data_IF_775172404719
#
_entry.id   IF_775172404719
#
_cell.length_a   1.000
_cell.length_b   1.000
_cell.length_c   1.000
_cell.angle_alpha   90.00
_cell.angle_beta   90.00
_cell.angle_gamma   90.00
#
_symmetry.space_group_name_H-M   'P 1'
#
loop_
_entity.id
_entity.type
_entity.pdbx_description
1 polymer ?
#
# COMPACT_ATOMS: atom_id res chain seq x y z
N UNK A 1 13.39 -12.14 -14.71
CA UNK A 1 13.28 -10.92 -14.53
C UNK A 1 12.00 -10.81 -14.30
N UNK A 2 11.27 -9.77 -14.21
CA UNK A 2 10.01 -9.13 -13.97
C UNK A 2 9.28 -8.03 -14.87
N UNK A 3 8.44 -7.81 -14.94
CA UNK A 3 7.44 -6.06 -15.30
C UNK A 3 6.85 -5.77 -14.30
N UNK A 4 6.76 -4.46 -14.17
CA UNK A 4 5.90 -3.23 -13.88
C UNK A 4 4.82 -3.18 -15.00
N UNK A 5 3.53 -3.49 -14.70
CA UNK A 5 3.04 -2.94 -16.09
C UNK A 5 1.73 -1.83 -15.70
N UNK A 6 1.35 -1.25 -16.29
CA UNK A 6 0.84 0.46 -15.79
C UNK A 6 0.93 1.69 -17.35
N UNK A 7 0.02 2.51 -17.23
CA UNK A 7 -1.30 2.55 -15.80
C UNK A 7 -2.30 1.72 -16.00
N UNK A 8 -3.42 1.73 -14.92
CA UNK A 8 -4.37 0.85 -15.06
C UNK A 8 -5.41 1.54 -15.72
N UNK A 9 -6.22 1.48 -17.00
CA UNK A 9 -6.87 2.83 -17.53
C UNK A 9 -7.96 2.52 -17.46
N UNK A 10 -8.57 1.48 -15.99
CA UNK A 10 -9.76 1.30 -15.87
C UNK A 10 -10.11 1.30 -14.67
N UNK A 11 -9.50 1.51 -13.90
CA UNK A 11 -9.11 2.15 -12.87
C UNK A 11 -8.80 4.26 -12.57
N UNK A 12 -8.05 4.49 -13.40
CA UNK A 12 -7.75 5.87 -13.93
C UNK A 12 -7.77 5.90 -15.16
N UNK A 13 -8.36 6.97 -15.44
CA UNK A 13 -7.78 7.57 -17.05
C UNK A 13 -6.91 8.66 -16.79
N UNK A 14 -5.66 8.24 -17.63
CA UNK A 14 -4.59 8.49 -17.67
C UNK A 14 -4.20 9.29 -18.68
N UNK A 15 -3.47 10.72 -18.91
CA UNK A 15 -3.30 10.97 -18.02
C UNK A 15 -4.30 12.30 -17.10
N UNK A 16 -5.32 12.63 -17.59
CA UNK A 16 -6.36 13.08 -17.48
C UNK A 16 -6.99 13.13 -16.08
N UNK A 17 -7.21 12.05 -15.30
CA UNK A 17 -7.42 12.07 -14.25
C UNK A 17 -6.02 11.43 -12.82
N UNK A 18 -5.49 12.33 -12.31
CA UNK A 18 -4.43 12.37 -11.17
C UNK A 18 -4.51 11.17 -10.47
N UNK A 19 -5.70 10.79 -9.63
CA UNK A 19 -6.14 10.41 -8.48
C UNK A 19 -7.33 9.41 -8.96
N UNK A 20 -7.47 8.14 -8.43
CA UNK A 20 -8.62 7.26 -8.15
C UNK A 20 -8.32 6.72 -6.93
N UNK A 21 -9.36 6.13 -6.45
CA UNK A 21 -9.29 4.75 -5.30
C UNK A 21 -9.52 3.21 -6.27
N UNK A 22 -8.65 2.45 -5.39
CA UNK A 22 -9.17 1.25 -5.72
C UNK A 22 -9.02 0.05 -4.73
N UNK A 23 -9.86 -0.97 -4.44
CA UNK A 23 -9.76 -1.79 -3.63
C UNK A 23 -8.83 -3.13 -4.05
N UNK A 24 -7.74 -3.32 -2.86
CA UNK A 24 -6.94 -4.32 -2.87
C UNK A 24 -7.20 -5.44 -1.89
N UNK A 25 -7.15 -6.74 -2.14
CA UNK A 25 -7.41 -7.55 -1.36
C UNK A 25 -5.70 -8.38 -1.12
N UNK A 26 -5.57 -8.53 0.30
CA UNK A 26 -4.49 -8.99 1.00
C UNK A 26 -4.55 -10.61 0.67
N UNK A 27 -3.40 -10.95 0.17
CA UNK A 27 -3.32 -12.52 0.22
C UNK A 27 -2.53 -13.64 0.63
N UNK A 28 -1.82 -12.71 0.97
CA UNK A 28 -0.12 -13.04 1.93
C UNK A 28 -0.38 -13.40 3.32
N UNK A 29 -0.41 -15.24 3.11
CA UNK A 29 -0.48 -15.22 4.75
C UNK A 29 0.62 -14.93 5.85
N UNK A 30 1.57 -14.47 5.57
CA UNK A 30 2.49 -14.20 6.86
C UNK A 30 2.33 -12.47 7.18
N UNK A 31 1.30 -11.85 6.57
CA UNK A 31 0.63 -10.61 6.65
C UNK A 31 -0.51 -10.89 7.62
N UNK A 32 -0.64 -10.37 9.02
CA UNK A 32 -2.07 -10.27 9.60
C UNK A 32 -3.28 -9.70 9.54
N UNK A 33 -3.32 -9.30 8.30
CA UNK A 33 -4.07 -9.12 7.39
C UNK A 33 -4.60 -9.83 6.22
N UNK A 34 -4.09 -10.98 6.11
CA UNK A 34 -4.59 -11.79 5.05
C UNK A 34 -6.16 -12.01 4.79
N UNK A 35 -6.38 -12.18 4.09
CA UNK A 35 -8.08 -11.75 3.66
C UNK A 35 -9.00 -10.31 3.84
N UNK A 36 -8.57 -9.75 4.32
CA UNK A 36 -8.66 -8.18 3.86
C UNK A 36 -8.53 -7.34 3.13
N UNK A 37 -9.97 -6.72 2.23
CA UNK A 37 -9.64 -6.09 1.52
C UNK A 37 -9.62 -4.23 2.18
N UNK A 38 -8.70 -3.89 1.15
CA UNK A 38 -8.71 -2.60 1.63
C UNK A 38 -8.89 -1.35 0.35
N UNK A 39 -9.62 -0.29 0.88
CA UNK A 39 -9.37 0.61 -0.55
C UNK A 39 -8.24 2.06 -0.18
N UNK A 40 -7.16 1.95 -1.42
CA UNK A 40 -6.55 2.25 -1.07
C UNK A 40 -5.93 3.52 -2.45
N UNK A 41 -5.19 4.39 -2.09
CA UNK A 41 -4.87 5.89 -2.95
C UNK A 41 -4.43 4.92 -4.60
N UNK A 42 -4.91 5.16 -5.50
CA UNK A 42 -4.17 5.00 -6.78
C UNK A 42 -3.44 5.59 -8.01
N UNK A 43 -2.62 6.41 -7.70
CA UNK A 43 -1.76 7.32 -8.76
C UNK A 43 -1.00 6.34 -9.72
N UNK A 44 -1.78 6.01 -10.85
CA UNK A 44 -0.97 5.80 -12.26
C UNK A 44 0.10 4.52 -12.03
N UNK A 45 -0.27 3.31 -10.63
CA UNK A 45 0.62 2.53 -10.70
C UNK A 45 0.17 1.34 -10.93
N UNK A 46 1.42 0.73 -11.44
CA UNK A 46 1.17 -0.75 -11.73
C UNK A 46 0.58 -2.05 -11.45
N UNK A 47 0.36 -2.63 -12.02
CA UNK A 47 0.71 -4.45 -11.79
C UNK A 47 2.10 -5.36 -11.96
N UNK A 48 2.43 -6.52 -10.91
CA UNK A 48 3.24 -6.91 -11.15
C UNK A 48 3.31 -8.54 -11.91
N UNK A 49 3.61 -8.50 -12.92
CA UNK A 49 4.29 -9.88 -13.86
C UNK A 49 5.69 -10.62 -13.75
N UNK A 50 5.90 -11.09 -14.42
CA UNK A 50 7.11 -11.79 -15.32
C UNK A 50 7.45 -11.40 -16.43
N UNK A 51 8.58 -11.69 -17.44
CA UNK A 51 8.72 -10.80 -18.27
C UNK A 51 8.18 -10.94 -19.67
N UNK A 52 6.90 -10.49 -20.28
CA UNK A 52 6.71 -10.96 -21.37
C UNK A 52 5.08 -11.72 -20.33
N UNK A 53 4.48 -11.38 -19.31
CA UNK A 53 3.46 -11.80 -18.96
C UNK A 53 3.20 -13.01 -18.32
N UNK A 54 4.21 -13.40 -18.07
CA UNK A 54 5.02 -15.01 -17.66
C UNK A 54 4.35 -14.43 -15.91
N UNK A 55 4.60 -15.95 -15.72
CA UNK A 55 4.59 -15.93 -14.14
C UNK A 55 5.17 -14.78 -13.30
N UNK A 56 5.21 -14.57 -12.41
CA UNK A 56 6.90 -13.96 -11.58
C UNK A 56 7.74 -14.87 -11.00
N UNK A 57 8.67 -14.02 -11.04
CA UNK A 57 10.04 -15.31 -10.81
C UNK A 57 10.23 -16.05 -9.70
N UNK A 58 10.52 -17.14 -9.90
CA UNK A 58 10.35 -17.73 -8.35
C UNK A 58 11.09 -17.24 -6.77
N UNK A 59 10.69 -16.97 -6.28
CA UNK A 59 10.86 -16.61 -4.90
C UNK A 59 10.11 -15.01 -4.52
N UNK A 60 9.49 -14.80 -5.69
CA UNK A 60 8.07 -13.55 -5.57
C UNK A 60 6.83 -13.99 -5.05
N UNK A 61 6.73 -13.15 -4.12
CA UNK A 61 5.18 -13.50 -3.59
C UNK A 61 4.12 -13.02 -3.88
N UNK A 62 3.23 -13.04 -3.61
CA UNK A 62 2.09 -11.73 -3.80
C UNK A 62 1.41 -11.09 -2.63
N UNK A 63 1.62 -9.69 -2.17
CA UNK A 63 1.41 -9.76 -0.77
C UNK A 63 -0.22 -9.22 -0.83
N UNK A 64 -0.90 -8.29 -2.16
CA UNK A 64 -1.88 -8.32 -2.47
C UNK A 64 -2.32 -8.26 -4.39
N UNK A 65 -3.67 -8.65 -4.11
CA UNK A 65 -3.96 -8.30 -5.56
C UNK A 65 -5.24 -6.98 -5.51
N UNK A 66 -5.44 -6.36 -6.97
CA UNK A 66 -6.52 -5.35 -6.92
C UNK A 66 -8.18 -6.58 -7.21
N UNK A 67 -8.77 -5.87 -6.32
CA UNK A 67 -9.98 -6.60 -6.18
C UNK A 67 -11.17 -6.04 -6.88
N UNK A 68 -11.70 -5.44 -7.15
CA UNK A 68 -12.67 -4.62 -7.81
C UNK A 68 -13.22 -4.91 -8.74
N UNK A 69 -14.68 -4.41 -9.43
CA UNK A 69 -15.60 -4.66 -10.01
C UNK A 69 -16.38 -3.78 -10.56
N UNK A 70 -16.59 -3.53 -11.82
CA UNK A 70 -16.92 -2.08 -12.64
C UNK A 70 -18.20 -3.21 -13.12
N UNK A 71 -19.26 -2.14 -12.49
CA UNK A 71 -20.74 -2.33 -12.83
C UNK A 71 -20.94 -3.78 -12.53
N UNK A 72 -20.65 -4.99 -11.85
CA UNK A 72 -20.87 -5.90 -11.24
C UNK A 72 -20.48 -6.92 -12.36
N UNK A 73 -19.12 -6.31 -12.52
CA UNK A 73 -18.19 -7.31 -13.46
C UNK A 73 -16.99 -7.10 -13.26
N UNK A 74 -16.17 -7.96 -12.40
CA UNK A 74 -14.74 -7.89 -12.73
C UNK A 74 -13.56 -7.02 -13.17
N UNK A 75 -12.97 -6.02 -12.85
CA UNK A 75 -12.50 -5.09 -13.63
C UNK A 75 -11.27 -6.02 -14.53
N UNK A 76 -10.55 -4.67 -15.89
CA UNK A 76 -10.16 -5.83 -16.40
C UNK A 76 -8.31 -6.07 -15.68
N UNK A 77 -7.90 -5.58 -14.67
CA UNK A 77 -6.80 -5.91 -14.08
C UNK A 77 -7.01 -6.62 -12.58
N UNK A 78 -8.83 -6.92 -12.02
CA UNK A 78 -8.91 -7.86 -11.10
C UNK A 78 -7.80 -9.00 -11.04
N UNK A 79 -7.61 -9.17 -9.77
CA UNK A 79 -6.93 -10.30 -9.09
C UNK A 79 -5.30 -10.08 -9.91
N UNK A 80 -5.13 -8.85 -10.61
CA UNK A 80 -3.29 -8.87 -10.81
C UNK A 80 -2.72 -8.59 -9.80
N UNK A 81 -1.53 -9.22 -9.38
CA UNK A 81 -0.98 -8.80 -8.38
C UNK A 81 -0.54 -7.00 -8.58
N UNK A 82 -0.83 -6.46 -7.07
CA UNK A 82 -0.86 -5.33 -6.63
C UNK A 82 0.22 -4.89 -5.76
N UNK A 83 0.43 -5.87 -4.83
CA UNK A 83 1.39 -5.97 -3.96
C UNK A 83 2.68 -7.31 -3.82
N UNK A 84 3.59 -7.17 -3.98
CA UNK A 84 4.81 -7.93 -4.15
C UNK A 84 5.72 -7.84 -2.98
N UNK A 85 6.26 -8.95 -2.50
CA UNK A 85 7.44 -8.88 -1.57
C UNK A 85 8.45 -10.12 -2.50
N UNK A 86 9.88 -10.11 -2.11
CA UNK A 86 10.60 -10.76 -2.20
C UNK A 86 12.27 -10.00 -1.49
N UNK A 87 13.03 -11.55 -1.39
CA UNK A 87 14.32 -11.23 -0.68
C UNK A 87 15.30 -11.14 -2.55
N UNK A 88 16.22 -10.26 -2.02
CA UNK A 88 17.78 -9.37 -3.19
C UNK A 88 18.60 -9.60 -2.45
N UNK A 89 19.56 -10.54 -2.70
CA UNK A 89 20.74 -10.12 -1.91
C UNK A 89 20.82 -11.09 -0.44
N UNK A 90 20.82 -10.18 0.62
CA UNK A 90 20.98 -10.08 1.80
C UNK A 90 19.39 -8.85 2.52
N UNK A 91 18.50 -8.57 1.62
CA UNK A 91 17.80 -7.61 1.27
C UNK A 91 15.95 -8.28 1.46
N UNK A 92 15.14 -7.70 2.00
CA UNK A 92 14.14 -7.51 1.66
C UNK A 92 13.79 -6.63 1.23
N UNK A 93 12.64 -6.66 0.23
CA UNK A 93 12.08 -6.00 -1.31
C UNK A 93 10.11 -5.97 -1.32
N UNK A 94 9.75 -4.69 -0.67
CA UNK A 94 7.78 -4.71 -1.06
C UNK A 94 8.17 -3.72 -2.32
N UNK A 95 7.52 -4.35 -2.87
CA UNK A 95 6.57 -3.54 -3.93
C UNK A 95 5.25 -3.32 -4.15
N UNK A 96 4.66 -1.90 -4.29
CA UNK A 96 3.37 -1.19 -4.11
C UNK A 96 3.02 -1.03 -5.56
N UNK A 97 1.81 -1.18 -6.72
CA UNK A 97 1.30 -0.55 -6.99
C UNK A 97 0.35 0.55 -6.93
N UNK A 98 -0.53 0.58 -6.10
CA UNK A 98 -1.53 1.10 -5.36
C UNK A 98 -0.39 2.01 -3.61
N UNK A 99 -0.96 2.60 -3.75
CA UNK A 99 -0.48 4.25 -2.36
C UNK A 99 -0.67 3.73 -0.97
N UNK A 100 -0.34 2.57 -0.44
CA UNK A 100 -0.85 2.50 1.03
C UNK A 100 -0.03 3.56 1.81
N UNK A 101 0.70 4.13 1.19
CA UNK A 101 1.43 5.61 2.14
C UNK A 101 -0.01 6.95 2.40
N UNK A 102 -1.08 6.63 1.66
CA UNK A 102 -1.80 7.60 1.50
C UNK A 102 -3.25 7.00 2.11
N UNK A 103 -3.57 7.79 3.29
CA UNK A 103 -4.47 7.59 4.01
C UNK A 103 -6.00 7.83 3.03
N UNK A 104 -7.13 7.49 2.59
CA UNK A 104 -8.04 7.79 2.44
C UNK A 104 -9.14 7.96 3.71
N UNK A 105 -10.02 8.66 3.94
CA UNK A 105 -11.27 8.41 4.94
C UNK A 105 -12.14 9.15 4.27
N UNK A 106 -13.31 8.47 4.84
CA UNK A 106 -14.55 8.80 4.28
C UNK A 106 -15.41 10.35 4.37
N UNK A 107 -14.23 10.70 4.91
CA UNK A 107 -14.67 12.63 4.47
C UNK A 107 -12.47 12.95 3.97
N UNK A 108 -12.79 13.87 3.61
CA UNK A 108 -11.65 15.14 3.69
C UNK A 108 -11.26 15.60 5.10
N UNK A 109 -11.90 16.22 5.35
CA UNK A 109 -11.86 16.68 7.05
C UNK A 109 -11.48 15.75 7.83
N UNK A 110 -11.32 14.18 7.88
CA UNK A 110 -10.84 13.22 8.41
C UNK A 110 -9.99 12.52 8.12
N UNK A 111 -9.21 12.29 6.58
CA UNK A 111 -8.31 12.34 5.74
C UNK A 111 -6.92 12.70 6.50
N UNK A 112 -6.03 11.76 6.99
CA UNK A 112 -4.80 12.39 7.66
C UNK A 112 -3.99 13.20 6.61
N UNK A 113 -4.11 12.50 4.94
CA UNK A 113 -3.06 13.08 4.30
C UNK A 113 -4.00 14.60 3.06
N UNK A 114 -5.13 14.84 3.67
CA UNK A 114 -5.79 15.41 3.45
C UNK A 114 -6.40 15.49 1.18
N UNK A 115 -5.46 13.99 0.98
CA UNK A 115 -5.70 13.65 -0.39
C UNK A 115 -6.90 13.28 -1.26
N UNK A 116 -7.63 12.89 -0.75
CA UNK A 116 -8.56 11.83 -0.74
C UNK A 116 -9.51 11.71 -0.13
N UNK A 117 -10.77 12.49 -0.68
CA UNK A 117 -12.36 11.85 0.44
C UNK A 117 -12.92 10.46 -0.57
N UNK A 118 -13.19 9.31 0.45
CA UNK A 118 -13.68 8.11 0.31
C UNK A 118 -15.51 8.35 -0.10
N UNK A 119 -15.26 8.39 -1.76
CA UNK A 119 -16.86 8.07 -2.04
C UNK A 119 -17.23 6.63 -2.43
N UNK A 120 -16.22 5.95 -2.37
CA UNK A 120 -16.57 4.78 -2.75
C UNK A 120 -17.63 3.94 -1.83
N UNK A 121 -18.70 4.06 -1.66
CA UNK A 121 -19.67 3.64 -0.95
C UNK A 121 -21.04 4.46 -1.05
N UNK A 122 -21.26 5.42 -1.49
CA UNK A 122 -22.16 6.02 -1.89
C UNK A 122 -22.75 5.76 -2.97
N UNK A 123 -22.07 5.45 -4.23
CA UNK A 123 -22.82 5.59 -5.36
C UNK A 123 -22.70 4.01 -5.88
N UNK A 124 -22.19 3.35 -5.00
CA UNK A 124 -22.21 1.53 -5.04
C UNK A 124 -23.54 0.70 -4.80
N UNK A 125 -24.24 -0.01 -5.87
CA UNK A 125 -25.25 -0.86 -5.90
C UNK A 125 -24.89 -1.95 -4.66
N UNK A 126 -23.65 -2.10 -4.42
CA UNK A 126 -23.39 -3.72 -3.42
C UNK A 126 -23.63 -3.34 -2.26
N UNK A 127 -23.25 -1.69 -2.00
CA UNK A 127 -23.42 -1.21 -0.37
C UNK A 127 -21.85 -1.02 -0.58
N UNK A 128 -21.38 -0.25 0.87
CA UNK A 128 -19.95 0.25 0.98
C UNK A 128 -19.28 -0.72 1.34
N UNK A 129 -17.84 -0.69 0.72
CA UNK A 129 -16.60 -1.78 0.76
C UNK A 129 -16.87 -1.63 1.85
N UNK A 130 -16.16 -2.20 3.15
CA UNK A 130 -16.10 -2.01 4.73
C UNK A 130 -14.41 -1.65 4.53
N UNK A 131 -13.89 -0.63 4.92
CA UNK A 131 -12.81 -0.09 4.67
C UNK A 131 -12.25 0.13 6.40
N UNK A 132 -11.19 -0.42 6.21
CA UNK A 132 -10.95 -0.42 7.56
C UNK A 132 -10.30 1.08 8.38
N UNK A 133 -9.84 2.01 7.33
CA UNK A 133 -9.06 3.48 7.69
C UNK A 133 -7.64 2.89 8.37
N UNK A 134 -7.21 1.93 7.65
CA UNK A 134 -5.51 1.59 9.10
C UNK A 134 -4.53 1.14 7.81
N UNK A 135 -4.77 1.52 6.77
CA UNK A 135 -3.38 0.75 5.71
C UNK A 135 -2.33 1.31 6.10
N UNK A 136 -2.08 1.98 6.95
CA UNK A 136 -0.76 2.64 8.01
C UNK A 136 -0.50 1.33 8.78
N UNK A 137 -1.77 0.51 9.43
CA UNK A 137 -1.20 -0.84 10.11
C UNK A 137 -1.06 -1.55 9.25
N UNK A 138 -1.66 -2.01 8.42
CA UNK A 138 -0.66 -2.81 6.96
C UNK A 138 0.39 -2.31 6.88
N UNK A 139 1.02 -1.04 6.58
CA UNK A 139 2.48 -0.96 6.42
C UNK A 139 3.72 -0.91 7.53
N UNK A 140 2.98 -1.21 8.87
CA UNK A 140 3.75 -1.58 9.99
C UNK A 140 3.85 -2.89 9.96
N UNK A 141 3.35 -4.12 9.66
CA UNK A 141 3.54 -5.65 9.47
C UNK A 141 4.48 -5.46 7.67
N UNK A 142 4.49 -4.69 6.71
CA UNK A 142 5.36 -4.46 5.45
C UNK A 142 6.70 -4.09 6.27
N UNK A 143 6.60 -3.09 7.07
CA UNK A 143 7.67 -2.60 7.41
C UNK A 143 8.23 -3.84 9.07
N UNK A 144 7.81 -4.47 9.53
CA UNK A 144 8.23 -5.37 10.41
C UNK A 144 8.72 -6.49 9.61
N UNK A 145 8.35 -7.16 8.16
CA UNK A 145 8.63 -8.13 7.63
C UNK A 145 10.58 -7.24 6.46
N UNK A 146 10.34 -6.13 6.38
CA UNK A 146 11.02 -5.81 5.48
C UNK A 146 12.57 -5.49 6.72
N UNK A 147 12.10 -5.33 8.12
CA UNK A 147 13.20 -5.15 9.06
C UNK A 147 13.05 -5.95 10.33
N UNK A 148 12.93 -7.10 9.90
CA UNK A 148 12.60 -8.37 11.14
C UNK A 148 13.83 -8.58 12.46
N UNK A 149 14.55 -7.58 12.52
CA UNK A 149 15.33 -7.69 13.40
C UNK A 149 15.74 -6.04 14.29
N UNK A 150 14.50 -5.46 13.53
CA UNK A 150 14.05 -3.96 14.24
C UNK A 150 12.68 -3.99 15.12
N UNK A 151 13.08 -3.23 16.13
CA UNK A 151 11.53 -2.98 17.18
C UNK A 151 10.73 -1.96 17.02
N UNK A 152 9.80 -2.77 16.13
CA UNK A 152 8.72 -1.15 15.82
C UNK A 152 7.89 -1.68 16.78
N UNK A 153 8.06 0.26 17.18
CA UNK A 153 7.09 0.09 18.18
C UNK A 153 5.84 1.36 17.91
N UNK A 154 4.42 1.18 17.61
CA UNK A 154 3.84 2.72 17.37
C UNK A 154 3.71 3.37 18.64
N UNK A 155 4.84 4.58 19.06
CA UNK A 155 4.62 5.69 19.55
C UNK A 155 3.59 6.77 19.55
N UNK A 156 2.74 6.81 20.38
CA UNK A 156 1.25 7.86 20.22
C UNK A 156 1.87 9.20 21.05
N UNK A 157 3.23 9.68 20.30
CA UNK A 157 4.09 10.54 20.89
C UNK A 157 3.00 11.79 20.57
N UNK A 158 2.42 12.80 21.15
CA UNK A 158 1.44 14.20 20.59
C UNK A 158 2.82 14.66 20.50
N UNK A 159 3.64 15.11 19.41
CA UNK A 159 4.90 15.83 19.17
C UNK A 159 3.41 17.55 19.00
N UNK A 160 2.87 18.36 20.12
CA UNK A 160 2.49 19.53 19.60
C UNK A 160 2.04 19.57 18.73
N UNK A 161 0.51 19.66 18.44
CA UNK A 161 -0.18 19.67 17.60
C UNK A 161 0.29 18.36 16.40
N UNK A 162 0.77 17.72 16.49
CA UNK A 162 0.49 16.89 15.19
C UNK A 162 0.76 15.38 15.75
N UNK A 163 -0.52 14.58 14.83
CA UNK A 163 -0.26 12.96 15.06
C UNK A 163 0.87 12.30 14.48
N UNK A 164 2.50 12.18 15.13
CA UNK A 164 3.10 11.42 14.23
C UNK A 164 3.28 9.80 14.48
N UNK A 165 2.96 9.10 13.30
CA UNK A 165 2.75 7.96 13.72
C UNK A 165 4.48 7.37 13.73
N UNK A 166 4.89 7.02 15.15
CA UNK A 166 6.67 6.59 14.49
C UNK A 166 6.82 4.91 14.45
N UNK A 167 7.37 4.66 13.69
CA UNK A 167 7.46 3.48 13.53
C UNK A 167 9.02 2.80 14.29
N UNK A 168 8.94 3.02 15.71
CA UNK A 168 9.71 2.73 16.11
C UNK A 168 11.64 2.63 15.65
N UNK A 169 12.22 2.20 15.91
CA UNK A 169 13.83 2.12 15.86
C UNK A 169 14.37 0.91 14.87
N UNK A 170 14.93 1.07 13.47
CA UNK A 170 15.70 -0.02 12.19
C UNK A 170 16.98 0.43 13.04
N UNK A 171 17.29 -1.11 13.90
CA UNK A 171 18.62 -1.01 14.11
C UNK A 171 19.20 -0.37 15.81
N UNK A 172 20.36 -0.11 15.88
CA UNK A 172 20.81 0.32 16.98
C UNK A 172 21.35 1.95 16.79
N UNK A 173 20.47 2.69 15.73
CA UNK A 173 20.45 4.11 14.95
C UNK A 173 20.10 4.97 14.24
N UNK A 174 18.81 3.73 13.54
CA UNK A 174 17.60 4.99 12.60
C UNK A 174 16.61 4.56 13.30
N UNK A 175 15.80 5.53 12.94
CA UNK A 175 14.33 6.34 13.54
C UNK A 175 13.96 6.28 12.12
N UNK A 176 12.18 5.83 12.06
CA UNK A 176 11.33 5.39 11.16
C UNK A 176 10.21 7.10 11.73
N UNK A 177 10.47 8.08 11.01
CA UNK A 177 9.53 9.02 11.21
C UNK A 177 8.34 9.56 10.37
N UNK A 178 7.49 9.06 10.38
CA UNK A 178 6.64 9.39 9.45
C UNK A 178 5.38 10.56 9.95
N UNK A 179 5.88 12.14 9.04
CA UNK A 179 5.31 13.15 9.91
C UNK A 179 4.16 13.66 8.70
N UNK A 180 2.95 14.12 9.75
CA UNK A 180 2.04 14.82 9.08
C UNK A 180 3.25 15.90 8.56
N UNK A 181 2.66 16.46 7.07
CA UNK A 181 3.07 17.66 6.51
C UNK A 181 4.70 17.40 5.55
N UNK A 182 4.43 16.96 4.20
CA UNK A 182 5.52 17.34 3.66
C UNK A 182 7.40 16.12 3.71
N UNK A 183 6.98 15.25 2.73
CA UNK A 183 7.55 14.23 2.55
C UNK A 183 8.41 12.82 3.47
N UNK A 184 7.90 11.66 3.59
CA UNK A 184 9.06 10.08 3.71
C UNK A 184 10.11 10.84 3.24
N UNK A 185 11.11 11.00 4.37
CA UNK A 185 12.43 11.32 3.99
C UNK A 185 13.19 9.24 4.72
N UNK A 186 13.13 8.77 4.18
CA UNK A 186 13.93 7.51 4.16
C UNK A 186 15.61 7.97 4.11
N UNK A 187 16.06 9.04 4.80
CA UNK A 187 16.97 9.05 5.41
C UNK A 187 18.17 7.61 5.05
N UNK A 188 18.77 7.10 4.16
CA UNK A 188 19.61 6.43 4.47
C UNK A 188 21.15 6.87 4.65
N UNK A 189 21.99 6.09 4.81
CA UNK A 189 22.39 4.74 4.40
C UNK A 189 23.22 3.62 5.44
N UNK A 190 22.09 2.71 6.06
CA UNK A 190 22.63 1.57 6.65
C UNK A 190 21.01 0.46 6.19
N UNK A 191 21.42 0.51 4.66
CA UNK A 191 21.65 -1.40 4.30
C UNK A 191 21.01 -2.10 5.10
N UNK A 192 19.81 -2.59 5.45
CA UNK A 192 19.42 -3.87 6.69
C UNK A 192 20.53 -5.03 5.34
N UNK A 193 21.62 -5.06 6.02
CA UNK A 193 22.70 -6.33 6.23
C UNK A 193 22.79 -6.96 7.13
#
# INVERSE_FOLDING_TARGET
>A
MGDAVGPLEDISDYPDDPMALTTVRMVDPDFSWNGTTFIIGYLWGPYFTGTEGDPLPPGTEVVGVYDYEINGVPGLYDEKPAMIKFEFGSGRVFLSGPHPELEESATLANSRDWAVGDDYGTDDPAGPVADPDTEWDMMADVLAWLCPNSTISKADTPLRNYTAAVYGTLGTSARVVAYDEDALFIGNPALCL
#
